data_IF_479768334058
#
_entry.id   IF_479768334058
#
_cell.length_a   1.000
_cell.length_b   1.000
_cell.length_c   1.000
_cell.angle_alpha   90.00
_cell.angle_beta   90.00
_cell.angle_gamma   90.00
#
_symmetry.space_group_name_H-M   'P 1'
#
loop_
_entity.id
_entity.type
_entity.pdbx_description
1 polymer ?
#
# COMPACT_ATOMS: atom_id res chain seq x y z
N UNK A 1 17.79 7.04 -19.30
CA UNK A 1 16.52 7.02 -19.66
C UNK A 1 15.94 5.32 -18.26
N UNK A 2 14.74 5.62 -17.63
CA UNK A 2 14.33 5.06 -16.36
C UNK A 2 12.98 4.35 -17.57
N UNK A 3 13.13 2.95 -16.93
CA UNK A 3 11.95 1.80 -17.58
C UNK A 3 10.64 2.42 -17.30
N UNK A 4 9.75 1.70 -17.49
CA UNK A 4 8.22 2.00 -17.35
C UNK A 4 7.90 1.66 -15.80
N UNK A 5 8.49 0.63 -15.48
CA UNK A 5 8.62 0.07 -13.88
C UNK A 5 9.25 0.98 -13.33
N UNK A 6 10.47 1.78 -13.23
CA UNK A 6 11.07 2.78 -12.75
C UNK A 6 9.74 3.90 -12.14
N UNK A 7 9.83 3.99 -13.63
CA UNK A 7 8.97 5.46 -13.13
C UNK A 7 7.49 5.05 -12.52
N UNK A 8 6.73 3.98 -12.71
CA UNK A 8 5.71 3.82 -11.89
C UNK A 8 6.15 3.55 -10.28
N UNK A 9 7.34 2.79 -10.47
CA UNK A 9 7.70 2.68 -8.90
C UNK A 9 8.23 4.04 -7.96
N UNK A 10 8.37 4.88 -8.95
CA UNK A 10 8.69 6.56 -8.68
C UNK A 10 7.53 7.28 -8.51
N UNK A 11 6.74 6.85 -9.09
CA UNK A 11 5.49 7.85 -8.96
C UNK A 11 4.58 7.58 -7.81
N UNK A 12 4.63 5.95 -7.56
CA UNK A 12 3.89 4.98 -6.53
C UNK A 12 4.99 5.98 -4.68
N UNK A 13 6.40 5.83 -4.92
CA UNK A 13 7.23 6.97 -3.72
C UNK A 13 6.62 8.14 -3.59
N UNK A 14 6.25 8.63 -4.80
CA UNK A 14 5.83 10.07 -4.90
C UNK A 14 4.39 10.50 -3.70
N UNK A 15 3.78 9.17 -4.27
CA UNK A 15 2.36 9.58 -3.97
C UNK A 15 1.89 8.92 -2.84
N UNK A 16 3.02 8.73 -2.21
CA UNK A 16 2.66 7.91 -0.70
C UNK A 16 3.21 8.87 0.55
N UNK A 17 4.31 9.61 -0.04
CA UNK A 17 5.15 10.91 0.33
C UNK A 17 4.13 12.30 0.56
N UNK A 18 3.31 12.28 -0.66
CA UNK A 18 2.28 13.36 -0.54
C UNK A 18 1.16 13.44 -0.42
N UNK A 19 0.54 11.88 -0.72
CA UNK A 19 -1.22 12.10 -0.27
C UNK A 19 -1.31 12.18 1.11
N UNK A 20 -2.90 12.84 1.84
CA UNK A 20 -3.44 13.28 2.82
C UNK A 20 -3.35 12.15 3.22
N UNK A 21 -3.52 11.81 4.73
CA UNK A 21 -3.42 10.69 5.81
C UNK A 21 -4.66 11.21 6.23
N UNK A 22 -5.72 10.35 6.17
CA UNK A 22 -7.03 10.48 7.07
C UNK A 22 -7.23 9.85 7.81
N UNK A 23 -7.97 9.79 9.38
CA UNK A 23 -8.38 9.37 10.27
C UNK A 23 -9.46 9.56 10.75
N UNK A 24 -10.58 9.46 10.35
CA UNK A 24 -11.84 9.90 10.36
C UNK A 24 -12.92 9.27 11.66
N UNK A 25 -13.60 10.47 11.77
CA UNK A 25 -14.41 10.10 13.40
C UNK A 25 -14.97 8.65 13.47
N UNK A 26 -15.39 7.90 14.21
CA UNK A 26 -15.69 6.97 14.19
C UNK A 26 -15.29 5.60 13.53
N UNK A 27 -14.19 5.49 12.51
CA UNK A 27 -13.06 4.69 11.91
C UNK A 27 -13.05 3.89 12.99
N UNK A 28 -13.70 2.41 12.33
CA UNK A 28 -12.83 1.35 13.32
C UNK A 28 -11.79 0.37 12.90
N UNK A 29 -11.11 0.40 11.47
CA UNK A 29 -9.90 0.49 10.84
C UNK A 29 -9.84 1.52 9.89
N UNK A 30 -8.44 1.86 9.25
CA UNK A 30 -7.95 2.95 8.76
C UNK A 30 -7.26 2.25 7.16
N UNK A 31 -7.25 3.40 6.63
CA UNK A 31 -6.10 3.09 5.41
C UNK A 31 -7.65 4.01 4.19
N UNK A 32 -7.34 5.23 3.79
CA UNK A 32 -8.60 5.78 3.11
C UNK A 32 -7.71 6.15 1.73
N UNK A 33 -8.22 6.03 0.40
CA UNK A 33 -7.63 6.07 -0.40
C UNK A 33 -9.06 6.58 -1.36
N UNK A 34 -9.03 7.92 -2.14
CA UNK A 34 -10.39 8.16 -2.65
C UNK A 34 -9.14 7.85 -4.33
N UNK A 35 -9.95 7.22 -5.34
CA UNK A 35 -9.36 7.29 -6.30
C UNK A 35 -9.60 8.97 -7.25
N UNK A 36 -8.18 9.49 -7.49
CA UNK A 36 -8.32 10.74 -8.34
C UNK A 36 -7.69 11.81 -7.46
N UNK A 37 -7.94 12.13 -5.80
CA UNK A 37 -7.19 13.19 -4.81
C UNK A 37 -6.41 12.61 -4.57
N UNK A 38 -5.92 11.76 -4.24
CA UNK A 38 -4.21 11.10 -3.77
C UNK A 38 -3.31 11.40 -5.47
N UNK A 39 -3.84 11.43 -6.40
CA UNK A 39 -3.31 11.03 -7.38
C UNK A 39 -3.00 12.21 -8.59
N UNK A 40 -4.12 12.71 -8.39
CA UNK A 40 -4.25 14.01 -9.38
C UNK A 40 -3.24 15.42 -9.16
N UNK A 41 -2.82 15.48 -7.65
CA UNK A 41 -2.12 16.49 -7.20
C UNK A 41 -0.35 16.23 -7.55
N UNK A 42 -0.29 14.58 -7.66
CA UNK A 42 0.97 14.30 -8.17
C UNK A 42 1.30 13.66 -9.36
N UNK A 43 0.58 13.21 -10.34
CA UNK A 43 1.12 12.71 -11.21
C UNK A 43 0.06 13.43 -12.27
N UNK A 44 0.72 13.69 -13.15
CA UNK A 44 0.09 14.33 -14.25
C UNK A 44 -0.61 13.17 -14.98
N UNK A 45 -1.93 13.39 -15.09
CA UNK A 45 -3.19 12.82 -15.84
C UNK A 45 -2.37 12.24 -17.00
N UNK A 46 -2.03 13.27 -17.94
CA UNK A 46 -1.03 12.88 -19.41
C UNK A 46 -0.24 12.90 -19.41
N UNK A 47 0.71 12.42 -20.17
CA UNK A 47 2.37 12.36 -20.14
C UNK A 47 2.23 12.40 -21.61
N UNK A 48 2.86 12.76 -22.37
CA UNK A 48 3.02 12.79 -24.12
C UNK A 48 1.76 12.58 -24.67
N UNK A 49 0.46 12.74 -24.29
CA UNK A 49 -0.13 12.31 -24.70
C UNK A 49 -1.37 11.56 -24.47
N UNK A 50 -0.68 10.52 -23.47
CA UNK A 50 -1.22 9.54 -23.35
C UNK A 50 -1.73 9.07 -21.49
N UNK A 51 -2.82 8.67 -21.15
CA UNK A 51 -3.26 8.66 -20.19
C UNK A 51 -2.15 7.70 -18.87
N UNK A 52 -1.26 8.49 -17.88
CA UNK A 52 -0.31 7.88 -17.40
C UNK A 52 -1.03 6.51 -16.12
N UNK A 53 -2.10 7.33 -15.67
CA UNK A 53 -2.85 6.24 -15.18
C UNK A 53 -3.94 6.00 -15.83
N UNK A 54 -4.47 4.86 -16.70
CA UNK A 54 -6.08 4.67 -17.48
C UNK A 54 -6.66 4.33 -16.39
N UNK A 55 -8.11 5.16 -16.65
CA UNK A 55 -9.38 4.66 -16.10
C UNK A 55 -9.49 3.09 -16.78
N UNK A 56 -8.38 2.20 -16.55
CA UNK A 56 -8.21 1.07 -17.17
C UNK A 56 -9.05 0.02 -15.54
N UNK A 57 -10.79 -0.20 -16.10
CA UNK A 57 -11.32 -1.40 -15.94
C UNK A 57 -10.46 -2.60 -15.47
N UNK A 58 -9.49 -2.69 -14.62
CA UNK A 58 -8.52 -3.75 -13.79
C UNK A 58 -9.15 -4.04 -12.82
N UNK A 59 -10.24 -4.80 -13.15
CA UNK A 59 -10.83 -5.78 -11.66
C UNK A 59 -9.89 -6.72 -11.34
N UNK A 60 -8.40 -6.71 -10.84
CA UNK A 60 -7.91 -7.63 -11.18
C UNK A 60 -8.47 -7.97 -9.78
N UNK A 61 -8.61 -9.18 -9.35
CA UNK A 61 -8.52 -9.71 -7.64
C UNK A 61 -6.95 -10.48 -7.16
N UNK A 62 -6.65 -9.39 -6.32
CA UNK A 62 -5.25 -9.31 -5.49
C UNK A 62 -5.29 -10.89 -4.58
N UNK A 63 -4.29 -11.81 -4.44
CA UNK A 63 -3.84 -12.57 -3.26
C UNK A 63 -4.15 -12.43 -1.68
N UNK A 64 -4.95 -11.68 -1.79
CA UNK A 64 -5.06 -11.52 -0.48
C UNK A 64 -5.32 -12.46 0.49
N UNK A 65 -5.73 -13.35 0.79
CA UNK A 65 -5.79 -14.77 1.11
C UNK A 65 -4.42 -15.01 1.49
N UNK A 66 -3.56 -15.26 -0.05
CA UNK A 66 -2.20 -15.44 0.87
C UNK A 66 -1.64 -14.23 1.21
N UNK A 67 -1.69 -12.68 1.11
CA UNK A 67 -0.78 -11.87 1.84
C UNK A 67 -1.41 -11.98 3.63
N UNK A 68 -2.89 -12.54 3.81
CA UNK A 68 -3.31 -12.51 4.60
C UNK A 68 -2.98 -13.90 6.06
N UNK A 69 -3.02 -14.96 4.76
CA UNK A 69 -2.03 -15.87 6.12
C UNK A 69 -0.58 -15.71 6.02
N UNK A 70 -0.30 -15.33 5.24
CA UNK A 70 1.71 -14.79 5.68
C UNK A 70 2.52 -13.81 5.82
N UNK A 71 1.11 -12.88 5.82
CA UNK A 71 1.46 -11.37 5.99
C UNK A 71 3.06 -10.95 4.46
N UNK A 72 2.79 -9.32 4.53
CA UNK A 72 3.75 -9.00 3.56
C UNK A 72 5.15 -9.28 3.68
N UNK A 73 5.96 -9.39 4.91
CA UNK A 73 7.17 -9.63 5.08
C UNK A 73 7.36 -11.34 4.05
N UNK A 74 6.53 -11.83 4.48
CA UNK A 74 7.43 -13.16 4.19
C UNK A 74 7.04 -13.09 2.60
N UNK A 75 6.09 -11.98 1.63
CA UNK A 75 6.72 -11.61 0.29
C UNK A 75 8.28 -11.01 0.13
N UNK A 76 8.30 -9.83 1.16
CA UNK A 76 9.75 -8.72 0.81
C UNK A 76 10.61 -10.67 1.25
N UNK A 77 10.69 -11.01 1.91
CA UNK A 77 11.82 -12.25 2.56
C UNK A 77 11.97 -13.35 1.17
N UNK A 78 10.50 -13.40 0.31
CA UNK A 78 10.78 -14.28 -1.31
C UNK A 78 11.44 -14.03 -1.81
N UNK A 79 10.80 -12.26 -2.28
CA UNK A 79 11.71 -11.81 -3.50
C UNK A 79 13.50 -11.56 -2.81
N UNK A 80 13.55 -11.95 -1.87
CA UNK A 80 14.86 -11.24 -1.15
C UNK A 80 15.64 -12.63 -1.77
N UNK A 81 15.06 -13.88 -1.47
CA UNK A 81 15.49 -14.96 -2.02
C UNK A 81 15.79 -15.47 -3.76
N UNK A 82 14.68 -15.03 -4.26
CA UNK A 82 14.76 -15.01 -5.62
C UNK A 82 15.78 -13.90 -6.22
N UNK A 83 16.34 -12.64 -6.07
CA UNK A 83 17.34 -11.75 -6.31
C UNK A 83 18.63 -12.07 -5.74
N UNK A 84 18.73 -13.03 -5.44
CA UNK A 84 20.09 -13.69 -4.76
C UNK A 84 20.35 -14.80 -5.60
N UNK A 85 19.27 -15.19 -5.98
CA UNK A 85 19.36 -16.61 -7.13
C UNK A 85 19.24 -16.40 -8.57
N UNK A 86 18.64 -15.65 -8.60
CA UNK A 86 17.95 -15.33 -10.30
C UNK A 86 19.09 -14.51 -10.73
N UNK A 87 19.49 -14.73 -12.14
CA UNK A 87 20.38 -13.91 -12.87
C UNK A 87 19.97 -13.65 -14.09
N UNK A 88 18.45 -13.18 -14.50
CA UNK A 88 17.94 -12.72 -15.40
C UNK A 88 17.47 -11.73 -15.39
N UNK A 89 17.73 -10.73 -16.07
CA UNK A 89 17.91 -9.33 -15.73
C UNK A 89 16.42 -8.72 -15.94
N UNK A 90 15.55 -8.87 -16.99
CA UNK A 90 14.04 -8.54 -16.81
C UNK A 90 13.39 -9.11 -15.62
N UNK A 91 13.53 -10.47 -14.95
CA UNK A 91 13.04 -10.89 -13.58
C UNK A 91 13.35 -9.79 -12.33
N UNK A 92 15.06 -9.80 -12.50
CA UNK A 92 15.40 -8.89 -11.58
C UNK A 92 14.89 -7.50 -11.55
N UNK A 93 14.62 -6.79 -12.41
CA UNK A 93 13.82 -5.84 -12.31
C UNK A 93 12.41 -5.43 -12.06
N UNK A 94 11.73 -6.54 -12.42
CA UNK A 94 10.62 -6.79 -11.93
C UNK A 94 10.42 -7.14 -10.34
N UNK A 95 11.47 -7.60 -9.67
CA UNK A 95 11.64 -8.00 -7.82
C UNK A 95 12.01 -6.62 -7.61
N UNK A 96 13.11 -6.16 -8.27
CA UNK A 96 13.60 -4.94 -7.34
C UNK A 96 11.86 -3.87 -7.58
N UNK A 97 11.35 -3.65 -8.51
CA UNK A 97 10.29 -2.76 -8.37
C UNK A 97 9.16 -3.47 -7.34
N UNK A 98 9.10 -4.88 -7.29
CA UNK A 98 8.12 -5.09 -6.37
C UNK A 98 8.86 -4.68 -4.81
N UNK A 99 9.50 -5.27 -4.79
CA UNK A 99 10.49 -4.68 -3.05
C UNK A 99 10.03 -2.66 -3.19
N UNK A 100 10.15 -1.91 -4.07
CA UNK A 100 9.99 -0.50 -3.72
C UNK A 100 8.56 -0.22 -3.42
N UNK A 101 7.60 -1.00 -4.45
CA UNK A 101 6.14 -1.08 -4.01
C UNK A 101 6.16 -1.33 -2.11
N UNK A 102 6.46 -2.33 -1.72
CA UNK A 102 6.68 -2.64 -0.75
C UNK A 102 7.20 -1.96 0.28
N UNK A 103 8.32 -1.24 0.17
CA UNK A 103 9.00 -0.10 0.67
C UNK A 103 7.89 1.17 0.74
N UNK A 104 7.10 1.58 -0.38
CA UNK A 104 6.16 2.37 -0.37
C UNK A 104 5.22 2.24 0.76
N UNK A 105 4.24 1.06 0.12
CA UNK A 105 3.34 0.60 1.66
C UNK A 105 4.09 1.24 2.66
N UNK A 106 5.61 0.02 3.12
CA UNK A 106 5.95 0.90 4.29
C UNK A 106 5.63 2.05 4.80
N UNK A 107 6.09 3.02 4.15
CA UNK A 107 6.03 4.51 4.17
C UNK A 107 4.65 5.07 4.38
N UNK A 108 3.70 4.48 3.48
CA UNK A 108 2.30 4.99 3.99
C UNK A 108 1.96 4.36 5.14
N UNK A 109 1.94 3.18 5.67
CA UNK A 109 2.20 2.69 6.73
C UNK A 109 2.60 3.39 8.43
N UNK A 110 3.69 4.04 8.19
CA UNK A 110 4.49 4.49 8.90
C UNK A 110 3.75 5.86 9.22
N UNK A 111 3.44 6.62 8.15
CA UNK A 111 2.47 7.89 7.95
C UNK A 111 0.99 7.72 9.14
N UNK A 112 0.63 6.94 8.79
CA UNK A 112 -0.74 6.20 9.29
C UNK A 112 -0.11 6.04 10.87
N UNK A 113 0.84 5.19 11.10
CA UNK A 113 1.10 5.15 13.29
C UNK A 113 1.33 6.29 13.32
N UNK A 114 2.64 7.43 12.50
CA UNK A 114 2.35 9.06 13.22
C UNK A 114 1.36 9.37 13.43
N UNK A 115 0.28 9.46 12.48
CA UNK A 115 -0.84 10.54 12.38
C UNK A 115 -1.78 9.97 13.76
N UNK A 116 -2.00 8.34 13.79
CA UNK A 116 -2.61 7.83 15.15
C UNK A 116 -2.08 7.97 16.26
N UNK A 117 -0.66 8.27 16.68
CA UNK A 117 0.08 8.88 17.30
C UNK A 117 -0.27 9.90 17.79
N UNK A 118 -0.12 10.82 17.21
CA UNK A 118 -0.76 12.23 17.01
C UNK A 118 -2.18 12.73 17.64
N UNK A 119 -3.13 12.14 17.08
CA UNK A 119 -4.07 11.74 17.09
C UNK A 119 -4.60 11.57 18.66
N UNK A 120 -4.02 10.17 18.93
CA UNK A 120 -4.33 9.74 20.56
C UNK A 120 -3.89 10.88 21.61
N UNK A 121 -2.51 11.74 21.37
CA UNK A 121 -2.03 11.99 22.67
C UNK A 121 -3.30 13.58 23.00
N UNK A 122 -4.20 13.94 21.51
CA UNK A 122 -5.21 14.72 21.64
C UNK A 122 -6.68 14.88 21.85
N UNK A 123 -7.06 13.24 21.40
CA UNK A 123 -7.88 12.53 21.62
C UNK A 123 -7.58 11.21 21.86
N UNK A 124 -7.66 10.71 23.30
CA UNK A 124 -7.14 9.43 23.55
C UNK A 124 -8.02 8.24 23.81
N UNK A 125 -9.08 7.93 22.39
CA UNK A 125 -9.77 7.03 22.66
C UNK A 125 -9.49 5.79 22.61
N UNK A 126 -10.16 4.68 23.35
CA UNK A 126 -9.95 3.20 23.20
C UNK A 126 -9.75 2.64 21.52
N UNK A 127 -11.11 3.07 20.84
CA UNK A 127 -10.87 2.74 18.81
C UNK A 127 -9.39 3.35 18.52
N UNK A 128 -8.83 4.48 19.33
CA UNK A 128 -7.77 4.85 18.38
C UNK A 128 -6.35 4.15 18.66
N UNK A 129 -6.31 3.43 19.89
CA UNK A 129 -5.60 2.58 20.22
C UNK A 129 -5.35 1.24 20.00
N UNK A 130 -6.73 0.82 19.54
CA UNK A 130 -6.65 -0.34 19.15
C UNK A 130 -6.42 -0.41 17.82
N UNK A 131 -6.88 0.27 16.74
CA UNK A 131 -6.00 0.36 15.21
C UNK A 131 -5.10 0.70 15.57
N UNK A 132 -3.85 1.65 16.31
CA UNK A 132 -2.65 1.33 16.16
C UNK A 132 -1.87 0.52 16.33
N UNK A 133 -2.40 -0.52 17.89
CA UNK A 133 -2.15 -2.07 18.06
C UNK A 133 -2.71 -2.91 17.19
N UNK A 134 -3.49 -2.98 16.07
CA UNK A 134 -3.35 -3.66 15.45
C UNK A 134 -2.29 -3.51 13.94
N UNK A 135 -2.39 -1.98 13.97
CA UNK A 135 -1.44 -2.00 12.99
C UNK A 135 0.04 -1.86 13.16
N UNK A 136 0.96 -2.39 14.10
CA UNK A 136 1.98 -2.64 14.16
C UNK A 136 1.96 -4.00 14.19
N UNK A 137 1.41 -4.80 14.18
CA UNK A 137 1.25 -6.24 13.85
C UNK A 137 1.11 -6.66 12.07
N UNK A 138 -0.15 -6.47 11.37
CA UNK A 138 -0.39 -6.18 9.91
C UNK A 138 -0.11 -4.55 8.89
N UNK A 139 0.05 -4.81 8.04
CA UNK A 139 -0.42 -5.81 6.87
C UNK A 139 1.19 -7.05 7.00
N UNK A 140 2.18 -6.32 8.19
CA UNK A 140 3.37 -7.32 7.38
C UNK A 140 3.68 -8.55 8.32
N UNK A 141 3.03 -8.66 9.28
CA UNK A 141 2.77 -10.04 9.99
C UNK A 141 1.31 -10.53 9.96
N UNK A 142 1.26 -12.20 10.02
CA UNK A 142 -0.18 -12.61 9.74
C UNK A 142 -1.39 -12.42 10.88
N UNK A 143 -2.22 -11.78 10.76
CA UNK A 143 -3.20 -11.34 11.52
C UNK A 143 -3.45 -12.36 12.43
N UNK A 144 -3.83 -11.94 13.77
CA UNK A 144 -3.89 -13.38 14.64
C UNK A 144 -5.48 -13.01 15.03
N UNK A 145 -5.82 -11.67 14.83
CA UNK A 145 -8.02 -12.08 15.07
C UNK A 145 -8.81 -11.40 14.01
N UNK A 146 -9.70 -11.60 13.24
CA UNK A 146 -10.82 -11.15 12.67
C UNK A 146 -10.88 -9.61 12.46
N UNK A 147 -10.56 -9.03 13.62
CA UNK A 147 -10.17 -6.84 13.65
C UNK A 147 -8.71 -6.80 12.72
N UNK A 148 -7.73 -7.68 13.12
CA UNK A 148 -6.51 -7.62 12.48
C UNK A 148 -6.53 -8.03 10.61
N UNK A 149 -7.01 -9.34 10.50
CA UNK A 149 -7.84 -9.61 9.33
C UNK A 149 -8.16 -7.85 8.59
N UNK A 150 -9.29 -7.83 8.79
CA UNK A 150 -9.92 -6.75 7.78
C UNK A 150 -9.01 -5.53 7.71
N UNK A 151 -8.26 -5.38 8.90
CA UNK A 151 -7.11 -4.01 8.89
C UNK A 151 -6.09 -4.43 7.75
N UNK A 152 -5.80 -6.04 7.89
CA UNK A 152 -4.84 -6.12 6.34
C UNK A 152 -5.26 -5.80 5.56
N UNK A 153 -6.32 -6.66 5.29
CA UNK A 153 -7.04 -6.72 4.26
C UNK A 153 -7.25 -4.98 3.18
N UNK A 154 -8.30 -4.07 4.32
CA UNK A 154 -8.23 -3.11 3.67
C UNK A 154 -7.09 -1.76 3.32
N UNK A 155 -6.08 -2.32 4.42
CA UNK A 155 -5.08 -1.22 4.05
C UNK A 155 -4.18 -1.47 2.83
N UNK A 156 -4.12 -2.93 2.69
CA UNK A 156 -3.45 -3.34 1.12
C UNK A 156 -4.24 -2.94 0.12
N UNK A 157 -5.49 -3.24 0.57
CA UNK A 157 -6.68 -2.76 -0.42
C UNK A 157 -6.63 -1.06 -0.86
N UNK A 158 -6.63 -0.36 0.20
CA UNK A 158 -6.63 0.94 -0.15
C UNK A 158 -4.91 1.79 -0.60
N UNK A 159 -3.83 0.73 0.00
CA UNK A 159 -2.67 1.41 -1.06
C UNK A 159 -3.01 0.51 -2.67
N UNK A 160 -3.45 -0.27 -2.93
CA UNK A 160 -3.15 -0.53 -4.12
C UNK A 160 -4.44 0.90 -4.79
N UNK A 161 -4.93 0.78 -4.29
CA UNK A 161 -5.96 2.00 -4.89
C UNK A 161 -5.30 3.71 -4.83
N UNK A 162 -4.29 3.63 -4.26
CA UNK A 162 -3.58 5.16 -4.64
C UNK A 162 -2.79 4.85 -5.62
N UNK A 163 -2.66 4.12 -6.34
CA UNK A 163 -1.87 4.11 -7.68
C UNK A 163 -2.61 3.61 -9.19
N UNK A 164 -4.27 4.27 -8.28
CA UNK A 164 -5.42 4.19 -9.43
C UNK A 164 -5.92 3.26 -10.19
N UNK A 165 -5.36 2.05 -9.62
CA UNK A 165 -6.02 0.57 -9.71
C UNK A 165 -7.21 0.61 -8.89
N UNK A 166 -7.99 -0.76 -9.65
CA UNK A 166 -9.27 -1.11 -9.57
C UNK A 166 -8.65 -2.45 -8.88
N UNK A 167 -8.74 -2.49 -7.78
CA UNK A 167 -8.42 -4.17 -7.28
C UNK A 167 -10.02 -4.44 -7.30
N UNK A 168 -10.24 -5.77 -7.28
CA UNK A 168 -11.37 -6.34 -6.74
C UNK A 168 -11.27 -7.40 -5.35
N UNK A 169 -11.97 -7.52 -4.69
CA UNK A 169 -12.34 -8.05 -3.50
C UNK A 169 -12.60 -9.98 -3.94
N UNK A 170 -12.92 -10.25 -4.88
CA UNK A 170 -13.33 -11.47 -5.73
C UNK A 170 -14.29 -11.45 -6.24
#
# INVERSE_FOLDING_TARGET
NMSMREKYAAALDRIVEECPVYINDGELIVGSASLGDAILPVVPVKYEGNYVFGWGANHVTMGFDEALRKGLDAYEREIDGYLSADRDAERTEVRISMKRALASLRRWHQRYMEALEEKIKTDPQERLKRIRDNLKTVPFAPPQTFYQALQSLWFSFAFARLSANWPGLG
#
